data_IF_182955233812
#
_entry.id   IF_182955233812
#
_cell.length_a   1.000
_cell.length_b   1.000
_cell.length_c   1.000
_cell.angle_alpha   90.00
_cell.angle_beta   90.00
_cell.angle_gamma   90.00
#
_symmetry.space_group_name_H-M   'P 1'
#
loop_
_entity.id
_entity.type
_entity.pdbx_description
1 polymer ?
#
# COMPACT_ATOMS: atom_id res chain seq x y z
N UNK A 1 12.19 22.11 25.80
CA UNK A 1 13.36 20.72 25.49
C UNK A 1 12.44 19.36 25.02
N UNK A 2 11.92 18.69 26.05
CA UNK A 2 10.93 17.81 26.21
C UNK A 2 10.29 17.59 25.02
N UNK A 3 9.09 18.36 25.02
CA UNK A 3 8.69 18.27 23.60
C UNK A 3 9.37 18.50 22.01
N UNK A 4 10.21 19.09 21.69
CA UNK A 4 11.32 19.07 21.18
C UNK A 4 11.90 17.84 20.12
N UNK A 5 11.81 17.05 21.73
CA UNK A 5 13.15 15.93 21.16
C UNK A 5 11.95 14.93 21.02
N UNK A 6 10.55 14.77 21.76
CA UNK A 6 9.75 13.65 21.07
C UNK A 6 8.97 13.79 19.80
N UNK A 7 8.88 15.24 19.20
CA UNK A 7 8.36 15.53 17.82
C UNK A 7 9.70 15.16 16.78
N UNK A 8 10.76 15.20 17.06
CA UNK A 8 12.06 14.88 16.05
C UNK A 8 12.54 13.65 15.82
N UNK A 9 12.38 12.56 17.56
CA UNK A 9 11.90 11.89 17.48
C UNK A 9 11.02 10.84 16.17
N UNK A 10 9.80 11.20 16.70
CA UNK A 10 8.87 11.05 15.82
C UNK A 10 8.87 11.18 14.22
N UNK A 11 9.04 12.40 13.77
CA UNK A 11 9.86 12.67 12.53
C UNK A 11 10.95 11.99 11.83
N UNK A 12 12.08 11.54 12.90
CA UNK A 12 12.78 10.51 12.17
C UNK A 12 12.41 9.56 12.13
N UNK A 13 11.56 8.78 12.98
CA UNK A 13 10.92 7.25 12.64
C UNK A 13 10.18 7.41 11.50
N UNK A 14 9.56 8.14 11.76
CA UNK A 14 8.63 7.94 10.39
C UNK A 14 9.01 8.30 8.98
N UNK A 15 10.47 9.00 8.82
CA UNK A 15 11.15 9.14 7.97
C UNK A 15 12.08 7.46 7.66
N UNK A 16 12.58 6.98 8.55
CA UNK A 16 13.05 5.45 8.76
C UNK A 16 11.99 4.41 8.12
N UNK A 17 10.66 4.26 8.46
CA UNK A 17 10.06 4.20 7.68
C UNK A 17 9.35 3.94 6.61
N UNK A 18 9.35 5.17 5.87
CA UNK A 18 9.16 5.36 4.74
C UNK A 18 10.30 5.06 3.39
N UNK A 19 11.75 5.71 4.65
CA UNK A 19 13.20 5.00 3.31
C UNK A 19 13.37 3.33 3.31
N UNK A 20 12.56 2.68 4.68
CA UNK A 20 12.25 1.26 4.19
C UNK A 20 11.55 1.19 2.88
N UNK A 21 10.12 1.47 2.91
CA UNK A 21 9.39 1.06 2.10
C UNK A 21 9.85 1.56 0.85
N UNK A 22 10.58 2.65 0.49
CA UNK A 22 11.01 3.19 -0.86
C UNK A 22 12.40 2.02 -1.55
N UNK A 23 13.29 1.96 -0.23
CA UNK A 23 14.23 0.71 -0.37
C UNK A 23 13.84 -0.20 -0.91
N UNK A 24 12.80 -0.84 -0.51
CA UNK A 24 12.16 -2.08 -1.44
C UNK A 24 11.65 -2.35 -2.65
N UNK A 25 10.30 -0.72 -2.91
CA UNK A 25 10.36 -0.71 -4.07
C UNK A 25 11.16 0.05 -5.13
N UNK A 26 11.99 0.34 -4.73
CA UNK A 26 13.00 1.06 -5.97
C UNK A 26 13.83 -0.31 -6.99
N UNK A 27 13.84 -1.55 -6.21
CA UNK A 27 14.18 -2.34 -7.19
C UNK A 27 13.29 -2.94 -7.89
N UNK A 28 12.11 -2.76 -7.40
CA UNK A 28 11.06 -3.38 -8.39
C UNK A 28 10.55 -2.01 -9.31
N UNK A 29 11.09 -1.14 -9.71
CA UNK A 29 11.06 0.03 -10.67
C UNK A 29 9.87 0.79 -10.22
N UNK A 30 9.61 0.69 -8.92
CA UNK A 30 8.32 1.38 -8.77
C UNK A 30 8.78 2.71 -8.58
N UNK A 31 7.80 3.94 -8.28
CA UNK A 31 8.62 5.38 -7.96
C UNK A 31 7.93 5.79 -6.61
N UNK A 32 8.92 6.35 -6.24
CA UNK A 32 8.38 7.27 -4.70
C UNK A 32 7.31 7.63 -4.29
N UNK A 33 6.62 7.93 -5.62
CA UNK A 33 5.55 9.25 -5.41
C UNK A 33 4.02 8.14 -5.58
N UNK A 34 4.34 6.19 -6.01
CA UNK A 34 3.23 5.56 -5.44
C UNK A 34 3.86 5.08 -3.96
N UNK A 35 4.41 5.31 -3.65
CA UNK A 35 4.73 4.58 -2.00
C UNK A 35 3.21 5.75 -1.19
N UNK A 36 3.96 7.14 -1.84
CA UNK A 36 2.85 8.32 -0.51
C UNK A 36 1.64 8.32 -1.31
N UNK A 37 1.23 7.94 -2.58
CA UNK A 37 -0.09 8.01 -3.25
C UNK A 37 -0.80 6.89 -2.74
N UNK A 38 -0.59 5.42 -2.29
CA UNK A 38 -0.92 4.92 -1.99
C UNK A 38 -1.22 4.92 -0.38
N UNK A 39 -0.37 5.05 0.12
CA UNK A 39 -0.29 5.80 2.09
C UNK A 39 -1.65 6.65 1.99
N UNK A 40 -1.76 7.58 1.41
CA UNK A 40 -2.66 8.53 1.17
C UNK A 40 -4.55 7.79 0.69
N UNK A 41 -4.27 7.04 -0.61
CA UNK A 41 -5.68 6.33 -0.44
C UNK A 41 -5.91 5.29 0.42
N UNK A 42 -4.69 4.62 1.16
CA UNK A 42 -5.24 3.36 1.88
C UNK A 42 -6.17 4.34 3.09
N UNK A 43 -5.15 5.38 3.83
CA UNK A 43 -5.55 5.96 5.04
C UNK A 43 -7.09 6.64 4.48
N UNK A 44 -7.42 7.21 3.37
CA UNK A 44 -8.44 7.44 2.95
C UNK A 44 -9.88 7.08 2.80
N UNK A 45 -9.58 5.97 2.76
CA UNK A 45 -10.39 4.55 2.58
C UNK A 45 -10.69 4.29 3.84
N UNK A 46 -9.55 4.01 4.71
CA UNK A 46 -10.11 3.58 5.93
C UNK A 46 -10.99 4.97 6.72
N UNK A 47 -10.90 5.72 6.43
CA UNK A 47 -11.68 6.97 7.29
C UNK A 47 -12.89 6.96 6.88
N UNK A 48 -13.00 6.73 5.09
CA UNK A 48 -14.34 6.71 5.02
C UNK A 48 -15.64 5.62 5.11
N UNK A 49 -14.66 3.62 5.85
CA UNK A 49 -15.46 3.45 6.62
C UNK A 49 -15.51 3.58 8.12
N UNK A 50 -14.98 4.37 8.50
CA UNK A 50 -15.30 4.62 9.88
C UNK A 50 -14.18 4.41 10.84
N UNK A 51 -13.28 4.16 10.71
CA UNK A 51 -11.45 4.03 10.97
C UNK A 51 -11.51 5.29 11.89
N UNK A 52 -11.21 5.42 13.22
CA UNK A 52 -10.74 6.94 13.94
C UNK A 52 -9.66 7.56 12.84
N UNK A 53 -9.40 8.75 13.37
CA UNK A 53 -8.02 9.43 12.81
C UNK A 53 -6.67 9.04 13.58
N UNK A 54 -6.63 8.06 14.46
CA UNK A 54 -5.74 7.39 14.87
C UNK A 54 -4.92 6.62 14.47
N UNK A 55 -6.03 5.45 14.06
CA UNK A 55 -6.30 4.50 13.12
C UNK A 55 -5.62 4.60 11.75
N UNK A 56 -6.25 5.54 10.75
CA UNK A 56 -6.01 6.14 9.71
C UNK A 56 -4.52 6.89 9.87
N UNK A 57 -4.03 7.21 10.96
CA UNK A 57 -2.36 8.16 10.82
C UNK A 57 -1.59 6.73 10.65
N UNK A 58 -2.15 5.74 12.28
CA UNK A 58 -1.15 4.19 11.89
C UNK A 58 -0.89 3.49 10.41
N UNK A 59 -2.30 3.70 9.56
CA UNK A 59 -2.56 2.91 8.31
C UNK A 59 -1.58 3.97 7.43
N UNK A 60 -1.89 5.29 7.33
CA UNK A 60 -0.94 6.01 6.12
C UNK A 60 0.91 6.07 6.38
N UNK A 61 1.17 5.70 7.84
CA UNK A 61 2.48 5.10 8.63
C UNK A 61 3.05 3.80 7.83
N UNK A 62 1.90 2.81 8.14
CA UNK A 62 2.41 1.24 8.09
C UNK A 62 2.60 0.77 6.73
N UNK A 63 1.76 1.46 5.82
CA UNK A 63 1.37 1.54 4.14
C UNK A 63 2.65 1.27 3.39
N UNK A 64 3.85 1.53 3.52
CA UNK A 64 4.94 1.94 2.64
C UNK A 64 5.61 0.87 2.83
N UNK A 65 5.30 -0.38 3.81
CA UNK A 65 6.59 -1.31 4.25
C UNK A 65 4.94 -2.72 3.35
N UNK A 66 4.43 -2.15 2.95
CA UNK A 66 3.38 -3.25 2.40
C UNK A 66 4.35 -4.44 1.69
N UNK A 67 5.16 -3.87 0.66
CA UNK A 67 6.37 -5.10 -0.25
C UNK A 67 7.32 -4.88 0.31
N UNK A 68 7.86 -4.25 1.45
CA UNK A 68 9.36 -4.76 2.26
C UNK A 68 10.01 -6.13 1.99
N UNK A 69 9.01 -6.76 1.60
CA UNK A 69 9.43 -8.82 1.74
C UNK A 69 10.37 -8.73 0.00
N UNK A 70 9.72 -7.99 -0.83
CA UNK A 70 10.38 -8.49 -2.03
C UNK A 70 12.39 -8.07 -2.44
N UNK A 71 12.64 -7.61 -0.55
CA UNK A 71 13.80 -7.47 -0.68
C UNK A 71 14.62 -9.11 -0.91
N UNK A 72 13.53 -9.98 -0.39
CA UNK A 72 14.17 -11.44 -0.47
C UNK A 72 14.24 -11.67 -1.53
N UNK A 73 13.14 -11.41 -2.89
CA UNK A 73 13.07 -11.93 -3.56
C UNK A 73 14.37 -12.03 -4.31
N UNK A 74 14.55 -13.32 -5.16
CA UNK A 74 15.73 -12.88 -5.92
C UNK A 74 15.88 -12.11 -7.23
N UNK A 75 17.17 -11.53 -8.00
CA UNK A 75 16.64 -10.37 -9.14
C UNK A 75 15.93 -11.19 -10.47
N UNK A 76 16.44 -12.00 -10.47
CA UNK A 76 16.49 -12.97 -11.68
C UNK A 76 14.59 -13.06 -11.49
N UNK A 77 14.21 -13.00 -10.86
CA UNK A 77 12.39 -12.81 -10.40
C UNK A 77 11.85 -12.16 -10.33
N UNK A 78 12.68 -11.05 -9.34
CA UNK A 78 11.57 -10.02 -9.61
C UNK A 78 11.43 -8.88 -10.61
N UNK A 79 12.94 -9.29 -11.47
CA UNK A 79 12.78 -8.16 -12.50
C UNK A 79 12.68 -8.67 -13.50
N UNK A 80 12.01 -9.69 -14.06
CA UNK A 80 11.80 -10.94 -15.22
C UNK A 80 10.66 -9.77 -16.03
N UNK A 81 11.00 -9.13 -17.55
CA UNK A 81 9.81 -8.41 -18.13
C UNK A 81 9.01 -9.70 -18.57
N UNK A 82 8.01 -9.09 -18.22
CA UNK A 82 6.96 -10.19 -18.46
C UNK A 82 5.90 -10.91 -17.73
N UNK A 83 5.60 -12.41 -18.21
CA UNK A 83 4.89 -13.01 -17.07
C UNK A 83 5.87 -14.27 -16.87
N UNK A 84 5.60 -13.85 -15.15
CA UNK A 84 5.95 -15.45 -14.31
C UNK A 84 5.48 -16.51 -14.84
N UNK A 85 6.40 -17.70 -14.99
CA UNK A 85 5.60 -19.06 -14.95
C UNK A 85 5.13 -19.44 -13.67
N UNK A 86 4.85 -20.83 -13.23
CA UNK A 86 4.48 -21.47 -12.16
C UNK A 86 6.00 -21.80 -10.97
N UNK A 87 6.70 -21.34 -11.39
CA UNK A 87 7.75 -22.01 -10.44
C UNK A 87 7.99 -20.49 -10.15
N UNK A 88 8.56 -19.49 -10.98
CA UNK A 88 8.94 -18.22 -10.32
C UNK A 88 7.81 -17.39 -10.02
N UNK A 89 6.08 -17.96 -9.91
CA UNK A 89 5.44 -17.37 -9.07
C UNK A 89 5.24 -18.16 -7.39
N UNK A 90 5.59 -19.17 -7.47
CA UNK A 90 6.15 -19.74 -6.04
C UNK A 90 7.23 -19.16 -5.40
N UNK A 91 8.14 -18.69 -6.17
CA UNK A 91 9.15 -17.80 -5.58
C UNK A 91 8.45 -16.48 -5.00
N UNK A 92 8.04 -15.54 -5.91
CA UNK A 92 7.29 -13.93 -6.08
C UNK A 92 6.24 -14.40 -4.78
N UNK A 93 5.83 -15.44 -4.37
CA UNK A 93 4.45 -15.21 -3.44
C UNK A 93 5.18 -15.53 -2.05
N UNK A 94 6.24 -15.28 -2.01
CA UNK A 94 6.51 -15.53 -0.58
C UNK A 94 7.24 -14.20 -0.46
N UNK A 95 7.21 -13.02 -0.84
CA UNK A 95 7.50 -11.93 -1.03
C UNK A 95 6.54 -11.18 0.58
N UNK A 96 4.58 -11.61 0.49
CA UNK A 96 3.91 -10.88 2.06
C UNK A 96 4.72 -12.14 3.25
N UNK A 97 4.92 -13.10 3.61
CA UNK A 97 5.64 -14.22 4.87
C UNK A 97 6.78 -13.45 4.82
N UNK A 98 7.68 -12.82 4.05
CA UNK A 98 9.03 -12.60 4.00
C UNK A 98 9.08 -11.50 4.47
N UNK A 99 8.12 -10.45 4.31
CA UNK A 99 7.62 -8.99 4.97
C UNK A 99 7.20 -9.17 6.08
N UNK A 100 6.17 -9.70 6.40
CA UNK A 100 5.90 -9.82 7.62
C UNK A 100 6.99 -10.62 8.63
N UNK A 101 8.05 -11.52 8.44
CA UNK A 101 8.94 -11.86 9.07
C UNK A 101 10.27 -10.65 9.68
N UNK A 102 10.57 -9.82 8.46
CA UNK A 102 11.17 -8.01 8.69
C UNK A 102 10.60 -7.67 9.54
N UNK A 103 9.49 -7.22 9.66
CA UNK A 103 8.46 -6.60 10.40
C UNK A 103 7.84 -7.09 12.09
N UNK A 104 8.59 -8.46 11.93
CA UNK A 104 7.80 -9.32 13.02
C UNK A 104 8.41 -8.42 14.56
N UNK A 105 7.71 -8.94 15.96
CA UNK A 105 8.37 -8.56 17.04
C UNK A 105 8.25 -7.35 17.78
N UNK A 106 7.85 -6.49 17.01
CA UNK A 106 7.58 -4.75 17.11
C UNK A 106 6.37 -4.63 17.77
N UNK A 107 6.50 -4.10 18.82
CA UNK A 107 5.36 -3.70 20.06
C UNK A 107 4.59 -2.18 19.47
N UNK A 108 5.46 -1.87 18.62
CA UNK A 108 4.72 -0.44 17.94
C UNK A 108 3.26 -0.55 17.24
N UNK A 109 2.64 -0.12 17.21
CA UNK A 109 1.16 0.10 16.78
C UNK A 109 1.36 -0.02 14.98
N UNK A 110 2.38 0.86 14.46
CA UNK A 110 2.97 1.13 13.02
C UNK A 110 3.46 0.06 12.92
N UNK A 111 4.31 -0.67 13.61
CA UNK A 111 4.98 -1.91 13.35
C UNK A 111 4.19 -2.99 12.62
N UNK A 112 3.23 -3.70 14.15
CA UNK A 112 2.14 -4.59 13.64
C UNK A 112 1.51 -4.17 12.78
N UNK A 113 0.51 -2.69 12.41
CA UNK A 113 -0.15 -2.86 10.95
C UNK A 113 0.62 -3.07 9.83
N UNK A 114 1.96 -2.52 9.76
CA UNK A 114 2.79 -2.90 8.49
C UNK A 114 2.96 -4.83 8.28
N UNK A 115 3.29 -5.14 9.02
CA UNK A 115 3.15 -6.78 9.30
C UNK A 115 1.78 -7.28 9.12
N UNK A 116 0.98 -7.08 9.67
CA UNK A 116 -0.54 -7.30 9.29
C UNK A 116 -0.85 -7.03 7.29
N UNK A 117 -0.67 -5.68 6.95
CA UNK A 117 -0.66 -4.92 5.49
C UNK A 117 0.25 -6.19 4.79
N UNK A 118 1.65 -6.06 5.10
CA UNK A 118 2.86 -7.12 4.38
C UNK A 118 2.09 -8.80 4.14
N UNK A 119 1.59 -9.40 5.23
CA UNK A 119 1.48 -10.62 5.15
C UNK A 119 -0.25 -11.00 4.55
N UNK A 120 -1.00 -9.74 4.19
CA UNK A 120 -2.24 -10.02 4.10
C UNK A 120 -2.40 -9.08 2.83
N UNK A 121 -2.32 -8.57 2.00
CA UNK A 121 -2.32 -7.19 0.84
C UNK A 121 -2.34 -8.14 -0.63
N UNK A 122 -2.06 -9.27 -0.49
CA UNK A 122 -2.32 -10.25 -1.55
C UNK A 122 -3.45 -11.08 -1.39
N UNK A 123 -3.88 -11.10 -0.38
CA UNK A 123 -5.17 -11.95 0.15
C UNK A 123 -6.46 -11.42 -0.83
N UNK A 124 -7.27 -12.58 -1.49
CA UNK A 124 -8.64 -12.20 -2.13
C UNK A 124 -9.31 -12.56 -1.51
N UNK A 125 -10.79 -11.83 -1.75
CA UNK A 125 -12.32 -11.90 -0.99
C UNK A 125 -12.94 -13.21 -0.78
N UNK A 126 -12.70 -14.19 -1.91
CA UNK A 126 -13.15 -15.58 -2.47
C UNK A 126 -12.15 -16.40 -2.02
N UNK A 127 -11.03 -16.48 -1.41
CA UNK A 127 -9.83 -17.04 -0.75
C UNK A 127 -8.80 -18.24 -1.80
N UNK A 128 -8.64 -17.14 -2.83
CA UNK A 128 -8.03 -17.45 -4.07
C UNK A 128 -6.67 -16.80 -4.24
N UNK A 129 -6.59 -15.39 -3.01
CA UNK A 129 -5.70 -14.87 -2.39
C UNK A 129 -4.47 -15.42 -2.21
N UNK A 130 -2.94 -15.43 -1.38
CA UNK A 130 -1.78 -15.98 -1.18
C UNK A 130 -1.14 -15.02 0.12
N UNK A 131 -0.51 -15.91 1.03
CA UNK A 131 -0.44 -16.37 1.38
C UNK A 131 -0.55 -17.71 2.15
N UNK A 132 -2.10 -16.98 2.93
CA UNK A 132 -2.60 -18.10 3.80
C UNK A 132 -4.07 -18.66 2.96
N UNK A 133 -4.29 -17.93 2.05
CA UNK A 133 -5.48 -17.79 1.42
C UNK A 133 -7.16 -17.78 2.28
N UNK A 134 -6.81 -16.62 3.28
CA UNK A 134 -7.74 -16.49 3.68
C UNK A 134 -9.29 -16.08 2.99
N UNK A 135 -10.13 -16.26 3.76
CA UNK A 135 -11.18 -15.65 2.70
C UNK A 135 -12.34 -14.68 3.54
N UNK A 136 -12.76 -13.71 3.27
CA UNK A 136 -13.95 -12.64 3.49
C UNK A 136 -13.13 -11.81 4.27
N UNK A 137 -14.33 -11.80 5.89
CA UNK A 137 -13.45 -11.30 7.18
C UNK A 137 -12.11 -12.12 7.78
N UNK A 138 -12.01 -12.52 7.23
CA UNK A 138 -10.69 -13.62 7.80
C UNK A 138 -9.62 -12.61 7.31
N UNK A 139 -9.75 -11.97 6.30
CA UNK A 139 -8.42 -11.31 5.70
C UNK A 139 -9.01 -10.20 6.84
N UNK A 140 -7.76 -9.57 7.21
CA UNK A 140 -7.38 -8.17 7.87
C UNK A 140 -8.10 -7.41 7.11
N UNK A 141 -8.74 -6.67 7.84
CA UNK A 141 -9.33 -5.13 6.91
C UNK A 141 -8.55 -3.72 6.67
N UNK A 142 -7.02 -3.92 7.32
CA UNK A 142 -5.74 -2.97 6.57
C UNK A 142 -5.47 -4.31 5.14
N UNK A 143 -5.64 -5.19 5.20
CA UNK A 143 -5.07 -6.06 3.90
C UNK A 143 -5.93 -5.81 3.07
N UNK A 144 -7.32 -5.64 3.44
CA UNK A 144 -8.87 -5.15 2.33
C UNK A 144 -8.56 -4.54 1.63
N UNK A 145 -8.22 -2.87 2.69
CA UNK A 145 -7.94 -1.64 2.18
C UNK A 145 -6.77 -1.50 1.41
N UNK A 146 -5.59 -1.96 1.30
CA UNK A 146 -4.26 -1.56 1.09
C UNK A 146 -4.86 -2.36 -0.46
N UNK A 147 -5.15 -3.74 -1.18
CA UNK A 147 -5.18 -4.36 -1.90
C UNK A 147 -6.14 -3.93 -2.93
N UNK A 148 -7.36 -3.24 -2.68
CA UNK A 148 -8.23 -2.05 -3.32
C UNK A 148 -7.20 -1.36 -3.91
N UNK A 149 -6.51 -0.47 -2.97
CA UNK A 149 -5.78 1.11 -3.28
C UNK A 149 -5.19 0.51 -4.25
N UNK A 150 -4.24 -0.36 -4.12
CA UNK A 150 -2.96 -0.70 -5.00
C UNK A 150 -3.85 -1.05 -6.37
N UNK A 151 -4.34 -2.14 -6.35
CA UNK A 151 -5.16 -2.07 -7.76
C UNK A 151 -5.18 -0.75 -8.68
N UNK A 152 -6.34 0.48 -8.20
CA UNK A 152 -6.40 1.54 -8.76
C UNK A 152 -5.08 2.03 -8.49
N UNK A 153 -4.11 2.63 -7.94
CA UNK A 153 -3.18 2.56 -8.37
C UNK A 153 -2.03 2.61 -9.04
N UNK A 154 -1.94 1.03 -9.46
CA UNK A 154 -1.71 0.30 -10.74
C UNK A 154 -2.46 0.56 -11.97
N UNK A 155 -3.55 0.77 -11.86
CA UNK A 155 -4.14 0.78 -12.97
C UNK A 155 -4.35 2.48 -13.55
N UNK A 156 -4.08 3.38 -12.53
CA UNK A 156 -4.48 4.79 -12.62
C UNK A 156 -3.13 5.56 -13.21
N UNK A 157 -1.77 4.58 -12.68
CA UNK A 157 -0.69 5.22 -12.83
C UNK A 157 -0.21 3.96 -14.38
N UNK A 158 1.03 5.46 -15.02
CA UNK A 158 1.86 4.86 -16.37
C UNK A 158 3.18 4.05 -15.70
N UNK A 159 2.98 2.79 -15.99
CA UNK A 159 4.05 2.06 -15.78
C UNK A 159 5.04 1.84 -17.50
N UNK A 160 6.42 1.47 -17.00
CA UNK A 160 6.92 1.15 -18.34
C UNK A 160 6.53 0.82 -18.96
N UNK A 161 5.64 -0.44 -19.04
CA UNK A 161 5.36 -0.87 -19.84
C UNK A 161 3.73 -0.64 -20.85
N UNK A 162 3.05 0.00 -19.59
CA UNK A 162 1.78 0.24 -19.96
C UNK A 162 1.10 1.94 -19.57
N UNK A 163 0.43 2.19 -20.30
CA UNK A 163 -0.17 3.33 -20.40
C UNK A 163 -1.37 3.54 -18.99
N UNK A 164 -1.50 4.60 -18.54
CA UNK A 164 -2.30 4.95 -17.34
C UNK A 164 -4.31 4.25 -18.11
N UNK A 165 -4.91 3.69 -17.32
CA UNK A 165 -6.48 3.62 -18.10
C UNK A 165 -6.76 4.83 -17.14
N UNK A 166 -8.26 4.87 -17.91
CA UNK A 166 -8.78 6.06 -17.47
C UNK A 166 -9.02 5.58 -16.35
N UNK A 167 -10.20 7.17 -14.93
CA UNK A 167 -10.99 6.61 -14.28
C UNK A 167 -11.18 5.89 -14.38
N UNK A 168 -12.66 5.61 -15.03
CA UNK A 168 -13.66 5.11 -15.57
C UNK A 168 -13.39 3.79 -15.61
N UNK A 169 -12.45 3.48 -16.49
CA UNK A 169 -12.03 1.91 -16.98
C UNK A 169 -11.83 0.95 -15.64
N UNK A 170 -10.72 1.79 -15.00
CA UNK A 170 -10.14 1.22 -13.54
C UNK A 170 -11.78 0.62 -12.40
N UNK A 171 -12.35 1.85 -12.74
CA UNK A 171 -13.38 1.46 -11.58
C UNK A 171 -14.21 0.59 -11.99
N UNK A 172 -14.50 -0.22 -13.45
CA UNK A 172 -15.20 -1.02 -14.05
C UNK A 172 -14.27 -2.26 -13.73
N UNK A 173 -12.54 -2.42 -13.37
CA UNK A 173 -12.11 -3.49 -13.58
C UNK A 173 -12.31 -3.80 -11.91
N UNK A 174 -12.70 -2.98 -10.76
CA UNK A 174 -12.40 -3.03 -9.63
C UNK A 174 -13.47 -3.21 -9.06
N UNK A 175 -14.87 -2.88 -10.18
CA UNK A 175 -16.38 -3.48 -9.35
C UNK A 175 -16.16 -4.86 -10.15
N UNK A 176 -15.77 -5.25 -11.40
CA UNK A 176 -16.09 -6.39 -11.81
C UNK A 176 -15.12 -7.63 -10.77
N UNK A 177 -13.96 -7.28 -10.01
CA UNK A 177 -13.98 -7.78 -8.68
C UNK A 177 -14.55 -8.11 -7.59
N UNK A 178 -15.71 -7.27 -7.50
CA UNK A 178 -16.78 -7.52 -6.28
C UNK A 178 -16.99 -8.82 -5.85
N UNK A 179 -16.49 -9.30 -4.64
CA UNK A 179 -17.04 -10.27 -4.13
C UNK A 179 -16.22 -11.70 -4.17
N UNK A 180 -15.05 -11.18 -5.60
CA UNK A 180 -14.12 -12.23 -5.95
C UNK A 180 -12.42 -11.54 -5.73
N UNK A 181 -12.11 -10.69 -5.60
CA UNK A 181 -10.87 -10.08 -5.11
C UNK A 181 -11.20 -9.11 -4.39
N UNK A 182 -12.17 -8.47 -3.88
CA UNK A 182 -12.26 -7.29 -2.82
C UNK A 182 -13.68 -7.61 -2.43
N UNK A 183 -14.05 -7.22 -1.12
CA UNK A 183 -15.22 -7.03 -0.66
C UNK A 183 -16.15 -6.13 -1.09
N UNK A 184 -17.28 -6.30 -1.12
CA UNK A 184 -18.79 -5.48 -1.91
C UNK A 184 -18.69 -4.46 -1.23
N UNK A 185 -18.00 -4.26 0.37
CA UNK A 185 -18.51 -3.04 0.93
C UNK A 185 -17.32 -2.10 0.86
N UNK A 186 -16.16 -2.70 0.55
CA UNK A 186 -15.11 -1.97 0.51
C UNK A 186 -15.12 -0.91 -1.21
N UNK A 187 -16.07 -1.98 -2.14
CA UNK A 187 -15.60 -1.03 -3.44
C UNK A 187 -17.11 0.16 -3.10
N UNK A 188 -18.26 -0.37 -2.35
CA UNK A 188 -19.32 1.07 -2.24
C UNK A 188 -18.55 1.90 -1.64
N UNK A 189 -17.57 1.36 -0.36
CA UNK A 189 -17.00 2.97 -0.01
C UNK A 189 -16.45 3.78 -0.77
N UNK A 190 -14.99 2.58 -1.27
CA UNK A 190 -14.34 3.70 -2.22
C UNK A 190 -14.99 4.44 -3.70
N UNK A 191 -16.19 3.85 -4.01
CA UNK A 191 -17.18 4.52 -5.04
C UNK A 191 -17.13 5.99 -4.18
N UNK A 192 -18.16 5.82 -3.05
CA UNK A 192 -18.48 7.53 -2.75
C UNK A 192 -16.84 8.21 -1.91
N UNK A 193 -15.90 7.58 -2.17
CA UNK A 193 -14.29 8.60 -1.92
C UNK A 193 -13.43 8.35 -2.95
N UNK A 194 -14.27 8.35 -4.28
CA UNK A 194 -13.74 8.57 -5.61
C UNK A 194 -13.38 9.79 -6.02
N UNK A 195 -13.95 10.82 -5.95
CA UNK A 195 -13.52 12.37 -5.73
C UNK A 195 -12.26 12.64 -5.50
N UNK A 196 -11.91 12.06 -3.94
CA UNK A 196 -11.04 12.17 -2.89
C UNK A 196 -9.76 11.44 -3.38
N UNK A 197 -10.00 10.15 -3.81
CA UNK A 197 -9.09 9.20 -4.90
C UNK A 197 -8.15 10.07 -6.20
N UNK A 198 -9.53 10.52 -6.66
CA UNK A 198 -9.19 11.06 -7.78
C UNK A 198 -8.13 12.32 -7.68
N UNK A 199 -8.66 13.49 -6.71
CA UNK A 199 -7.66 14.44 -6.20
C UNK A 199 -6.33 13.83 -5.78
N UNK A 200 -6.29 12.76 -5.00
CA UNK A 200 -4.68 12.62 -4.66
C UNK A 200 -3.53 11.89 -5.60
N UNK A 201 -4.80 11.30 -6.68
CA UNK A 201 -3.68 10.85 -7.54
C UNK A 201 -3.27 11.78 -8.78
N UNK A 202 -3.88 13.32 -8.98
CA UNK A 202 -3.76 14.15 -9.93
C UNK A 202 -3.02 14.94 -8.84
N UNK A 203 -2.84 15.24 -7.66
CA UNK A 203 -1.90 15.68 -7.03
C UNK A 203 -0.31 15.16 -6.52
N UNK A 204 -0.55 14.26 -6.66
CA UNK A 204 0.80 13.02 -6.75
C UNK A 204 0.79 12.19 -8.01
N UNK A 205 1.39 13.31 -9.36
CA UNK A 205 1.99 12.08 -10.14
C UNK A 205 3.24 11.96 -10.33
N UNK A 206 3.68 10.61 -11.06
CA UNK A 206 4.66 9.82 -10.69
C UNK A 206 5.93 10.93 -11.52
N UNK A 207 6.42 11.74 -11.01
CA UNK A 207 7.35 13.06 -11.52
C UNK A 207 8.44 12.21 -10.99
N UNK A 208 9.82 12.10 -11.24
CA UNK A 208 11.05 12.07 -11.03
C UNK A 208 11.84 12.74 -10.26
N UNK A 209 11.55 13.90 -10.21
CA UNK A 209 11.91 15.45 -9.94
C UNK A 209 11.50 15.77 -7.97
N UNK A 210 10.55 15.08 -7.48
CA UNK A 210 9.42 15.36 -6.42
C UNK A 210 10.29 15.19 -5.75
N UNK A 211 10.44 16.29 -4.37
CA UNK A 211 11.27 15.52 -3.34
C UNK A 211 10.35 15.05 -2.23
N UNK A 212 10.52 13.59 -2.40
CA UNK A 212 9.31 12.40 -1.99
C UNK A 212 9.52 12.74 -0.55
N UNK A 213 10.24 13.09 0.25
CA UNK A 213 10.13 13.12 1.81
C UNK A 213 9.81 14.21 1.79
N UNK A 214 9.72 15.68 1.51
CA UNK A 214 8.78 17.11 1.69
C UNK A 214 7.53 16.51 1.57
N UNK A 215 7.27 16.15 0.37
CA UNK A 215 5.93 15.43 0.29
C UNK A 215 5.39 14.80 1.14
N UNK A 216 5.57 13.75 1.62
CA UNK A 216 5.35 12.71 2.87
C UNK A 216 5.28 14.01 3.96
N UNK A 217 6.49 14.53 4.58
CA UNK A 217 6.29 15.37 5.82
C UNK A 217 5.28 16.17 5.66
N UNK A 218 4.65 17.02 4.49
CA UNK A 218 3.92 17.53 4.73
C UNK A 218 2.17 17.14 4.25
N UNK A 219 1.94 15.54 4.20
CA UNK A 219 1.14 15.00 4.07
C UNK A 219 0.73 14.21 5.92
N UNK A 220 2.09 14.16 6.69
CA UNK A 220 1.69 13.41 7.95
C UNK A 220 1.37 14.78 8.92
N UNK A 221 1.72 16.26 8.60
CA UNK A 221 1.08 17.36 9.21
C UNK A 221 0.21 17.64 9.61
N UNK A 222 -0.80 17.34 7.87
CA UNK A 222 -2.08 18.28 7.67
C UNK A 222 -3.24 17.17 8.74
N UNK A 223 -3.14 16.15 8.78
CA UNK A 223 -3.97 15.68 9.62
C UNK A 223 -3.87 15.69 11.54
N UNK A 224 -3.15 16.48 11.86
CA UNK A 224 -3.14 16.65 13.31
C UNK A 224 -3.51 18.03 13.84
N UNK A 225 -4.10 18.34 12.58
CA UNK A 225 -4.99 20.20 13.50
C UNK A 225 -6.40 19.93 13.08
#
# INVERSE_FOLDING_TARGET
MSQNLTHELEETRQEAVLRLGRAAEYRDNETGMHVIRMSRLSANLAKKIGLTDDECQIMLQARPMHDVGKIGIPDEILLIPGKLNEKEWEIMRKHPEIGAEILSGSQSAVMKMAETIALSHQERWDGSGYPNNLKGEEIPLAGRIVAICDVFDALTSKRYYKEAFSIEKSMEIIEQGSGKDFEPRLIEAFKQALPEMIRIVKELPDNESANVLKVYRKNCSHNAA
#
